data_IF_987212022297
#
_entry.id   IF_987212022297
#
_cell.length_a   1.000
_cell.length_b   1.000
_cell.length_c   1.000
_cell.angle_alpha   90.00
_cell.angle_beta   90.00
_cell.angle_gamma   90.00
#
_symmetry.space_group_name_H-M   'P 1'
#
loop_
_entity.id
_entity.type
_entity.pdbx_description
1 polymer ?
#
# COMPACT_ATOMS: atom_id res chain seq x y z
N UNK A 1 16.02 33.52 -0.74
CA UNK A 1 16.54 32.80 0.29
C UNK A 1 15.49 32.18 0.85
N UNK A 2 15.14 31.06 0.74
CA UNK A 2 14.08 30.10 1.17
C UNK A 2 14.72 28.83 2.04
N UNK A 3 14.32 28.70 3.00
CA UNK A 3 14.80 27.77 4.26
C UNK A 3 15.10 26.35 3.54
N UNK A 4 15.79 25.77 3.84
CA UNK A 4 16.53 24.66 3.77
C UNK A 4 15.55 23.41 3.80
N UNK A 5 14.67 23.00 2.59
CA UNK A 5 14.05 21.87 2.63
C UNK A 5 14.62 20.53 3.24
N UNK A 6 14.98 20.43 4.69
CA UNK A 6 15.73 19.39 4.91
C UNK A 6 15.00 18.25 5.22
N UNK A 7 14.24 18.31 4.90
CA UNK A 7 12.81 17.27 5.77
C UNK A 7 12.38 16.12 4.65
N UNK A 8 12.40 16.17 3.83
CA UNK A 8 12.43 15.32 2.58
C UNK A 8 13.52 14.52 2.15
N UNK A 9 13.15 13.41 2.06
CA UNK A 9 14.74 12.62 1.64
C UNK A 9 14.64 12.60 0.32
N UNK A 10 15.52 12.97 -0.68
CA UNK A 10 15.59 13.35 -1.87
C UNK A 10 15.13 11.91 -2.58
N UNK A 11 14.29 12.62 -4.32
CA UNK A 11 13.70 11.46 -5.05
C UNK A 11 14.88 10.83 -5.44
N UNK A 12 15.40 9.54 -5.72
CA UNK A 12 14.42 8.30 -5.43
C UNK A 12 14.17 7.56 -4.22
N UNK A 13 15.63 8.25 -3.10
CA UNK A 13 15.07 7.25 -1.68
C UNK A 13 14.24 7.78 -0.90
N UNK A 14 13.37 8.17 -0.92
CA UNK A 14 12.55 8.54 -0.85
C UNK A 14 10.91 7.33 -1.40
N UNK A 15 10.75 6.91 -2.51
CA UNK A 15 10.46 5.64 -2.59
C UNK A 15 10.42 4.61 -1.83
N UNK A 16 11.86 3.99 -1.62
CA UNK A 16 12.09 3.28 -0.53
C UNK A 16 12.04 3.16 0.84
N UNK A 17 11.95 4.06 0.62
CA UNK A 17 11.79 4.44 2.39
C UNK A 17 9.76 4.45 2.90
N UNK A 18 9.07 5.21 1.82
CA UNK A 18 7.46 4.60 1.54
C UNK A 18 7.15 3.61 1.30
N UNK A 19 8.13 2.83 0.40
CA UNK A 19 7.50 1.35 0.34
C UNK A 19 7.84 0.67 1.61
N UNK A 20 8.86 0.71 2.42
CA UNK A 20 9.39 -0.19 3.92
C UNK A 20 8.16 0.35 4.99
N UNK A 21 8.43 1.86 4.78
CA UNK A 21 7.16 2.37 5.55
C UNK A 21 5.85 1.94 5.86
N UNK A 22 4.99 2.04 4.53
CA UNK A 22 4.08 0.96 4.12
C UNK A 22 4.07 -0.30 4.38
N UNK A 23 4.74 -1.21 3.84
CA UNK A 23 4.67 -2.16 4.12
C UNK A 23 4.97 -3.08 5.89
N UNK A 24 5.24 -2.06 6.35
CA UNK A 24 5.77 -2.47 7.97
C UNK A 24 4.44 -1.77 8.13
N UNK A 25 3.62 -0.48 8.05
CA UNK A 25 2.26 -0.41 8.86
C UNK A 25 1.38 -1.35 8.33
N UNK A 26 1.31 -2.00 6.88
CA UNK A 26 0.46 -2.72 6.36
C UNK A 26 0.95 -4.18 6.97
N UNK A 27 1.71 -4.46 7.35
CA UNK A 27 2.12 -6.35 8.27
C UNK A 27 1.59 -6.01 9.85
N UNK A 28 2.33 -5.02 10.54
CA UNK A 28 2.10 -4.78 11.59
C UNK A 28 0.04 -5.14 11.70
N UNK A 29 -0.88 -3.44 11.05
CA UNK A 29 -1.58 -3.81 10.93
C UNK A 29 -2.86 -4.80 10.51
N UNK A 30 -2.56 -5.53 9.82
CA UNK A 30 -2.46 -6.74 9.03
C UNK A 30 -2.69 -7.89 9.79
N UNK A 31 -1.49 -8.13 10.71
CA UNK A 31 -0.98 -9.01 11.76
C UNK A 31 -2.24 -9.32 12.83
N UNK A 32 -2.51 -7.85 13.11
CA UNK A 32 -2.97 -7.56 14.82
C UNK A 32 -4.53 -7.79 13.89
N UNK A 33 -4.90 -7.19 13.25
CA UNK A 33 -6.39 -7.58 12.82
C UNK A 33 -6.85 -9.40 11.88
N UNK A 34 -6.10 -9.86 11.79
CA UNK A 34 -6.25 -10.99 11.06
C UNK A 34 -5.64 -11.96 12.34
N UNK A 35 -4.94 -11.54 13.25
CA UNK A 35 -4.73 -12.42 14.82
C UNK A 35 -5.99 -12.75 15.15
N UNK A 36 -6.82 -11.57 15.49
CA UNK A 36 -7.84 -11.36 16.27
C UNK A 36 -8.98 -11.56 15.64
N UNK A 37 -8.86 -11.64 14.50
CA UNK A 37 -10.46 -12.53 13.70
C UNK A 37 -10.05 -14.02 13.32
N UNK A 38 -8.88 -14.30 13.15
CA UNK A 38 -8.59 -15.52 13.16
C UNK A 38 -8.72 -16.22 14.95
N UNK A 39 -8.43 -15.85 16.04
CA UNK A 39 -9.08 -16.41 17.37
C UNK A 39 -10.69 -16.09 16.98
N UNK A 40 -11.06 -14.83 16.66
CA UNK A 40 -12.45 -14.76 16.61
C UNK A 40 -13.43 -16.41 16.17
N UNK A 41 -12.87 -16.45 14.93
CA UNK A 41 -13.49 -17.52 13.81
C UNK A 41 -13.35 -18.93 13.79
N UNK A 42 -11.95 -19.29 14.70
CA UNK A 42 -11.57 -20.10 15.17
C UNK A 42 -12.43 -21.32 16.31
N UNK A 43 -12.47 -22.51 15.80
CA UNK A 43 -13.53 -23.58 16.89
C UNK A 43 -12.38 -23.50 18.73
N UNK A 44 -13.34 -24.04 19.31
CA UNK A 44 -12.93 -24.06 20.79
C UNK A 44 -11.24 -24.71 20.66
N UNK A 45 -10.81 -24.75 21.28
CA UNK A 45 -9.38 -25.54 21.17
C UNK A 45 -8.10 -25.08 20.34
N UNK A 46 -8.49 -24.73 19.35
CA UNK A 46 -7.59 -23.94 17.78
C UNK A 46 -6.71 -22.53 17.75
N UNK A 47 -7.77 -21.94 18.91
CA UNK A 47 -7.66 -20.26 18.84
C UNK A 47 -6.72 -19.98 18.37
N UNK A 48 -5.34 -19.64 19.05
CA UNK A 48 -4.03 -19.50 18.85
C UNK A 48 -3.60 -20.28 17.29
N UNK A 49 -3.54 -21.24 17.09
CA UNK A 49 -3.31 -21.91 15.92
C UNK A 49 -3.78 -21.09 14.47
N UNK A 50 -5.22 -21.10 14.81
CA UNK A 50 -5.78 -20.59 13.56
C UNK A 50 -5.69 -19.23 14.00
N UNK A 51 -5.99 -18.55 14.86
CA UNK A 51 -4.57 -17.17 14.60
C UNK A 51 -3.40 -16.69 14.19
N UNK A 52 -2.79 -17.65 14.67
CA UNK A 52 -1.39 -17.58 13.88
C UNK A 52 -1.28 -18.00 12.59
N UNK A 53 -1.88 -18.99 11.98
CA UNK A 53 -2.11 -19.20 10.20
C UNK A 53 -2.97 -18.17 9.72
N UNK A 54 -3.89 -17.39 10.47
CA UNK A 54 -4.65 -16.15 9.56
C UNK A 54 -3.24 -15.34 9.49
N UNK A 55 -2.75 -14.86 10.24
CA UNK A 55 -1.68 -13.79 10.34
C UNK A 55 -1.04 -14.52 9.17
N UNK A 56 -0.15 -15.47 9.31
CA UNK A 56 0.40 -15.75 8.50
C UNK A 56 0.77 -15.73 7.03
N UNK A 57 -0.95 -16.00 6.90
CA UNK A 57 -1.36 -16.24 5.56
C UNK A 57 -1.62 -14.61 4.58
N UNK A 58 -1.92 -13.91 5.80
CA UNK A 58 -2.41 -12.67 5.80
C UNK A 58 -1.88 -11.05 5.37
N UNK A 59 -0.98 -11.38 6.40
CA UNK A 59 0.18 -10.05 7.01
C UNK A 59 0.94 -10.03 6.12
N UNK A 60 1.07 -10.47 4.98
CA UNK A 60 2.29 -10.12 3.81
C UNK A 60 1.41 -9.87 2.78
N UNK A 61 0.52 -10.10 2.12
CA UNK A 61 -0.70 -9.71 1.73
C UNK A 61 -1.22 -8.76 1.74
N UNK A 62 -1.61 -8.01 2.92
CA UNK A 62 -2.02 -6.66 3.35
C UNK A 62 -0.55 -5.75 3.32
N UNK A 63 0.04 -6.09 3.82
CA UNK A 63 1.71 -5.48 3.83
C UNK A 63 2.39 -4.94 2.51
N UNK A 64 2.33 -5.82 1.22
CA UNK A 64 2.63 -5.82 0.10
C UNK A 64 1.43 -5.06 -0.94
N UNK A 65 0.15 -5.05 -0.14
CA UNK A 65 -0.84 -4.63 -0.94
C UNK A 65 -0.73 -2.58 -0.03
N UNK A 66 0.11 -2.62 0.90
CA UNK A 66 -0.01 -0.99 1.35
C UNK A 66 1.41 -0.46 0.59
N UNK A 67 2.65 -1.49 0.57
CA UNK A 67 3.92 -1.57 -0.44
C UNK A 67 3.63 -0.99 -1.65
N UNK A 68 2.73 -1.41 -2.06
CA UNK A 68 2.61 -1.07 -3.76
C UNK A 68 1.92 0.43 -3.78
N UNK A 69 1.19 0.46 -2.66
CA UNK A 69 0.23 1.98 -3.35
C UNK A 69 1.09 2.85 -2.67
N UNK A 70 2.04 2.63 -1.02
CA UNK A 70 2.79 3.91 -0.92
C UNK A 70 3.96 3.89 -2.11
N UNK A 71 4.28 2.71 -2.56
CA UNK A 71 5.52 3.61 -3.48
C UNK A 71 4.59 3.84 -5.11
N UNK A 72 3.43 3.00 -5.25
CA UNK A 72 3.13 3.83 -6.46
C UNK A 72 2.83 5.71 -6.27
N UNK A 73 2.22 5.87 -5.10
CA UNK A 73 1.98 7.36 -4.46
C UNK A 73 3.49 8.28 -4.45
N UNK A 74 4.35 7.54 -3.87
CA UNK A 74 5.56 8.36 -4.53
C UNK A 74 6.27 8.36 -5.39
N UNK A 75 6.11 7.28 -6.44
CA UNK A 75 6.43 7.71 -7.71
C UNK A 75 6.16 8.33 -8.52
N UNK A 76 4.54 8.69 -8.30
CA UNK A 76 4.38 9.43 -8.89
C UNK A 76 4.38 11.39 -8.41
N UNK A 77 4.72 11.12 -6.95
CA UNK A 77 4.99 11.99 -6.63
C UNK A 77 6.48 13.03 -6.88
N UNK A 78 6.97 12.20 -6.56
CA UNK A 78 8.62 12.07 -7.48
C UNK A 78 8.67 12.80 -8.50
N UNK A 79 7.57 11.87 -9.85
CA UNK A 79 7.49 12.42 -11.15
C UNK A 79 6.96 13.93 -11.66
N UNK A 80 6.31 14.02 -10.39
CA UNK A 80 5.56 15.34 -10.48
C UNK A 80 6.72 16.36 -10.29
N UNK A 81 7.14 16.12 -9.13
CA UNK A 81 8.41 17.20 -8.59
C UNK A 81 9.65 17.59 -9.59
N UNK A 82 9.70 16.50 -10.35
CA UNK A 82 10.52 16.32 -11.41
C UNK A 82 10.48 17.00 -12.47
N UNK A 83 8.64 16.76 -13.18
CA UNK A 83 8.27 17.31 -14.05
C UNK A 83 7.86 19.23 -14.18
N UNK A 84 7.31 19.21 -13.07
CA UNK A 84 7.02 20.92 -12.51
C UNK A 84 8.10 21.77 -12.00
N UNK A 85 9.11 21.01 -11.21
CA UNK A 85 10.13 21.63 -10.33
C UNK A 85 9.71 22.68 -9.38
N UNK A 86 8.30 21.76 -8.63
CA UNK A 86 6.85 23.20 -7.70
C UNK A 86 6.84 21.62 -6.54
N UNK A 87 7.14 21.72 -5.64
CA UNK A 87 6.85 20.81 -4.50
C UNK A 87 5.29 22.09 -4.10
N UNK A 88 4.14 21.53 -4.53
CA UNK A 88 2.84 22.24 -4.16
C UNK A 88 2.03 20.75 -3.33
N UNK A 89 1.37 20.84 -3.14
CA UNK A 89 -0.02 19.90 -2.20
C UNK A 89 -0.43 19.15 -3.43
N UNK A 90 -1.06 20.28 -4.71
CA UNK A 90 -1.34 19.53 -5.48
C UNK A 90 -1.03 18.16 -6.07
N UNK A 91 0.43 18.32 -6.19
CA UNK A 91 1.67 16.73 -6.41
C UNK A 91 0.98 15.67 -5.28
N UNK A 92 0.47 15.83 -4.46
CA UNK A 92 -0.04 15.11 -3.58
C UNK A 92 -1.69 14.59 -4.05
N UNK A 93 -2.15 16.05 -4.71
CA UNK A 93 -3.51 15.01 -4.76
C UNK A 93 -3.44 14.56 -6.12
N UNK A 94 -2.94 14.74 -6.95
CA UNK A 94 -2.72 14.07 -8.15
C UNK A 94 -2.17 12.85 -8.43
N UNK A 95 -0.85 12.73 -7.28
CA UNK A 95 -0.30 11.59 -7.07
C UNK A 95 -1.45 10.51 -6.63
N UNK A 96 -2.09 11.10 -5.42
CA UNK A 96 -3.64 10.14 -5.06
C UNK A 96 -4.27 9.64 -6.01
N UNK A 97 -4.20 10.76 -6.85
CA UNK A 97 -5.90 10.15 -8.13
C UNK A 97 -5.21 9.00 -8.64
N UNK A 98 -3.73 9.31 -9.26
CA UNK A 98 -3.50 8.63 -10.45
C UNK A 98 -3.16 7.48 -10.12
N UNK A 99 -2.34 7.29 -8.53
CA UNK A 99 -2.48 6.20 -7.82
C UNK A 99 -3.38 5.08 -7.71
N UNK A 100 -4.56 6.16 -7.31
CA UNK A 100 -6.06 4.98 -7.35
C UNK A 100 -6.26 4.77 -8.77
N UNK A 101 -6.39 5.45 -9.20
CA UNK A 101 -7.16 5.19 -11.21
C UNK A 101 -6.07 3.97 -11.33
N UNK A 102 -4.50 4.28 -11.25
CA UNK A 102 -3.86 2.88 -11.78
C UNK A 102 -4.37 1.93 -11.25
N UNK A 103 -4.32 1.50 -9.88
CA UNK A 103 -4.84 0.24 -8.96
C UNK A 103 -5.97 -0.04 -9.75
N UNK A 104 -7.20 0.91 -9.79
CA UNK A 104 -8.44 0.38 -10.36
C UNK A 104 -8.05 0.03 -11.88
N UNK A 105 -7.61 0.57 -12.65
CA UNK A 105 -7.38 -0.13 -14.11
C UNK A 105 -7.00 -1.94 -13.53
N UNK A 106 -5.48 -2.04 -13.00
CA UNK A 106 -5.14 -3.26 -12.74
C UNK A 106 -6.60 -4.46 -12.36
N UNK A 107 -7.45 -3.92 -11.10
CA UNK A 107 -8.54 -4.71 -10.76
C UNK A 107 -9.49 -5.01 -12.14
N UNK A 108 -9.73 -4.26 -12.99
CA UNK A 108 -11.05 -4.01 -13.45
C UNK A 108 -10.68 -4.78 -14.78
N UNK A 109 -9.49 -5.00 -15.34
CA UNK A 109 -8.80 -5.77 -16.03
C UNK A 109 -8.68 -7.44 -16.25
N UNK A 110 -8.78 -7.84 -14.81
CA UNK A 110 -8.54 -8.78 -13.91
C UNK A 110 -9.79 -9.54 -13.77
N UNK A 111 -10.78 -8.80 -13.26
CA UNK A 111 -12.27 -8.94 -13.30
C UNK A 111 -12.99 -9.02 -14.39
N UNK A 112 -13.07 -8.53 -15.70
CA UNK A 112 -13.61 -8.05 -16.32
C UNK A 112 -13.65 -9.79 -17.34
N UNK A 113 -11.98 -9.95 -17.60
CA UNK A 113 -11.48 -11.20 -18.34
C UNK A 113 -12.21 -12.68 -17.57
N UNK A 114 -12.33 -12.39 -15.84
CA UNK A 114 -13.00 -13.46 -15.38
C UNK A 114 -14.68 -13.33 -15.71
N UNK A 115 -15.46 -12.18 -15.56
CA UNK A 115 -16.92 -11.92 -15.73
C UNK A 115 -16.91 -12.61 -17.07
N UNK A 116 -15.97 -12.30 -18.20
CA UNK A 116 -16.18 -13.21 -19.94
C UNK A 116 -16.50 -14.68 -19.79
N UNK A 117 -15.12 -14.85 -19.08
CA UNK A 117 -14.85 -16.32 -19.23
C UNK A 117 -15.95 -16.99 -18.10
N UNK A 118 -16.79 -16.78 -17.32
CA UNK A 118 -17.53 -17.24 -16.83
C UNK A 118 -19.24 -16.88 -17.05
N UNK A 119 -19.31 -16.33 -18.66
CA UNK A 119 -21.05 -15.47 -19.33
C UNK A 119 -21.28 -16.45 -20.04
#
# INVERSE_FOLDING_TARGET
MGTPETSREPCPDRIMFDIGGAFGMGAVGGSAFHFLKGIYNSPKGERLIGGSQAVRMNAPRVGGSFAVWGGLFSTFDCTMVYIRQKEDPWNCIIASAATGGFLQMRQVLGTASRSTLLG
#
